data_IF_485018996166
#
_entry.id   IF_485018996166
#
_cell.length_a   1.000
_cell.length_b   1.000
_cell.length_c   1.000
_cell.angle_alpha   90.00
_cell.angle_beta   90.00
_cell.angle_gamma   90.00
#
_symmetry.space_group_name_H-M   'P 1'
#
loop_
_entity.id
_entity.type
_entity.pdbx_description
1 polymer ?
#
# COMPACT_ATOMS: atom_id res chain seq x y z
N UNK A 1 -16.28 -1.29 34.74
CA UNK A 1 -15.32 0.03 34.23
C UNK A 1 -15.93 0.88 33.23
N UNK A 2 -15.89 1.73 33.57
CA UNK A 2 -16.80 2.92 32.05
C UNK A 2 -15.06 2.29 30.94
N UNK A 3 -15.63 1.99 29.61
CA UNK A 3 -14.94 1.77 28.55
C UNK A 3 -15.32 3.33 28.62
N UNK A 4 -14.06 4.67 28.66
CA UNK A 4 -13.66 5.39 28.04
C UNK A 4 -13.38 5.35 26.83
N UNK A 5 -14.43 5.78 25.64
CA UNK A 5 -14.15 5.71 24.50
C UNK A 5 -13.42 6.65 24.28
N UNK A 6 -12.08 6.57 24.61
CA UNK A 6 -11.20 7.50 23.75
C UNK A 6 -11.63 7.98 22.47
N UNK A 7 -11.51 9.56 22.29
CA UNK A 7 -12.11 10.26 21.32
C UNK A 7 -10.74 10.03 20.28
N UNK A 8 -10.75 9.10 19.16
CA UNK A 8 -9.62 9.09 18.15
C UNK A 8 -10.15 10.43 17.19
N UNK A 9 -8.79 10.70 16.78
CA UNK A 9 -8.43 11.59 15.73
C UNK A 9 -8.91 10.74 14.11
N UNK A 10 -9.91 11.36 13.42
CA UNK A 10 -10.51 10.44 12.15
C UNK A 10 -10.17 11.62 11.10
N UNK A 11 -9.37 10.87 10.28
CA UNK A 11 -9.13 11.30 8.79
C UNK A 11 -10.81 11.30 8.06
N UNK A 12 -11.73 12.01 7.78
CA UNK A 12 -13.15 11.79 6.81
C UNK A 12 -13.25 12.07 5.50
N UNK A 13 -13.56 11.15 4.39
CA UNK A 13 -13.89 11.10 3.35
C UNK A 13 -15.41 10.64 2.51
N UNK A 14 -15.87 11.66 1.24
CA UNK A 14 -17.14 10.48 0.90
C UNK A 14 -16.54 9.22 0.23
N UNK A 15 -17.63 8.55 0.84
CA UNK A 15 -17.79 7.10 0.46
C UNK A 15 -16.34 6.20 1.40
N UNK A 16 -15.99 6.64 2.71
CA UNK A 16 -15.22 5.91 3.44
C UNK A 16 -16.07 4.73 4.09
N UNK A 17 -16.89 5.18 4.05
CA UNK A 17 -17.97 3.73 4.62
C UNK A 17 -18.65 2.56 3.72
N UNK A 18 -18.23 2.94 2.62
CA UNK A 18 -18.44 2.17 1.25
C UNK A 18 -17.29 1.15 0.84
N UNK A 19 -17.27 0.12 -0.05
CA UNK A 19 -16.67 -0.28 -1.20
C UNK A 19 -16.63 0.48 -2.32
N UNK A 20 -15.32 1.04 -2.99
CA UNK A 20 -15.16 1.07 -4.13
C UNK A 20 -14.52 0.29 -5.09
N UNK A 21 -15.47 -0.38 -5.70
CA UNK A 21 -15.76 -1.22 -6.93
C UNK A 21 -15.41 -0.30 -8.23
N UNK A 22 -14.08 -1.23 -8.82
CA UNK A 22 -13.65 -0.75 -10.37
C UNK A 22 -14.43 -2.05 -11.08
N UNK A 23 -15.37 -1.77 -11.89
CA UNK A 23 -15.68 -2.68 -13.04
C UNK A 23 -14.92 -2.77 -13.90
N UNK A 24 -14.17 -3.80 -14.86
CA UNK A 24 -13.65 -4.58 -15.95
C UNK A 24 -14.38 -4.15 -17.26
N UNK A 25 -15.22 -3.29 -17.26
CA UNK A 25 -15.65 -2.92 -18.48
C UNK A 25 -15.19 -2.12 -18.92
N UNK A 26 -15.14 -1.76 -20.39
CA UNK A 26 -14.93 -0.90 -21.61
C UNK A 26 -14.85 0.65 -20.97
N UNK A 27 -16.02 1.36 -19.56
CA UNK A 27 -16.22 2.30 -18.93
C UNK A 27 -15.56 2.62 -17.97
N UNK A 28 -15.17 1.40 -17.70
CA UNK A 28 -13.99 1.51 -16.28
C UNK A 28 -14.28 2.26 -14.95
N UNK A 29 -15.67 3.19 -14.89
CA UNK A 29 -15.60 4.53 -13.77
C UNK A 29 -15.65 3.60 -12.19
N UNK A 30 -14.55 3.76 -11.43
CA UNK A 30 -15.51 3.71 -9.87
C UNK A 30 -17.06 3.78 -9.72
N UNK A 31 -17.56 2.69 -8.62
CA UNK A 31 -18.96 2.79 -8.62
C UNK A 31 -18.67 2.46 -6.67
N UNK A 32 -19.54 3.27 -6.45
CA UNK A 32 -19.49 2.89 -4.69
C UNK A 32 -20.81 1.90 -4.41
N UNK A 33 -20.33 1.08 -3.59
CA UNK A 33 -21.23 0.23 -3.68
C UNK A 33 -21.15 -0.69 -2.01
N UNK A 34 -22.09 -0.80 -1.16
CA UNK A 34 -22.33 -1.32 0.35
C UNK A 34 -21.22 -2.13 0.56
N UNK A 35 -20.86 -2.37 1.69
CA UNK A 35 -19.57 -2.97 2.21
C UNK A 35 -20.51 -4.53 2.44
N UNK A 36 -21.45 -4.99 2.68
CA UNK A 36 -22.13 -6.51 2.26
C UNK A 36 -22.13 -7.02 0.61
N UNK A 37 -22.11 -5.64 -0.12
CA UNK A 37 -21.99 -6.43 -1.85
C UNK A 37 -21.19 -7.54 -2.01
N UNK A 38 -21.46 -8.17 -2.91
CA UNK A 38 -20.86 -9.54 -2.78
C UNK A 38 -19.67 -9.33 -3.59
N UNK A 39 -19.53 -8.67 -4.89
CA UNK A 39 -18.39 -7.76 -5.01
C UNK A 39 -17.17 -7.52 -4.04
N UNK A 40 -17.51 -6.92 -2.68
CA UNK A 40 -16.70 -6.08 -1.61
C UNK A 40 -15.74 -7.44 -1.01
N UNK A 41 -16.11 -8.70 -1.05
CA UNK A 41 -15.69 -9.73 -0.44
C UNK A 41 -15.40 -11.33 -1.74
N UNK A 42 -15.54 -10.69 -2.82
CA UNK A 42 -15.24 -11.72 -3.97
C UNK A 42 -13.57 -11.86 -3.85
N UNK A 43 -13.18 -13.28 -3.80
CA UNK A 43 -11.74 -13.64 -4.25
C UNK A 43 -11.86 -14.26 -5.44
N UNK A 44 -11.12 -13.18 -6.36
CA UNK A 44 -10.87 -13.99 -8.18
C UNK A 44 -9.66 -14.63 -7.83
N UNK A 45 -9.41 -15.82 -8.50
CA UNK A 45 -8.09 -16.50 -8.51
C UNK A 45 -7.42 -16.60 -9.64
N UNK A 46 -5.75 -16.36 -9.83
CA UNK A 46 -5.23 -16.12 -10.05
C UNK A 46 -4.83 -17.37 -11.36
N UNK A 47 -4.88 -17.84 -12.71
CA UNK A 47 -4.40 -18.32 -13.54
C UNK A 47 -2.97 -18.63 -13.74
N UNK A 48 -2.23 -19.95 -13.47
CA UNK A 48 -1.01 -19.87 -13.74
C UNK A 48 -0.42 -20.17 -15.39
N UNK A 49 0.74 -19.31 -15.24
CA UNK A 49 0.83 -18.51 -17.28
C UNK A 49 2.06 -19.34 -17.38
N UNK A 50 3.05 -19.09 -16.24
CA UNK A 50 4.55 -19.68 -17.24
C UNK A 50 5.48 -19.43 -15.72
N UNK A 51 6.48 -20.37 -16.67
CA UNK A 51 7.76 -20.31 -15.44
C UNK A 51 8.41 -19.50 -15.70
N UNK A 52 9.10 -18.72 -15.59
CA UNK A 52 10.62 -17.87 -15.98
C UNK A 52 11.68 -17.94 -15.08
N UNK A 53 13.08 -19.01 -15.89
CA UNK A 53 14.20 -19.17 -14.85
C UNK A 53 14.58 -20.21 -14.70
N UNK A 54 15.07 -20.66 -14.21
CA UNK A 54 15.49 -22.00 -12.87
C UNK A 54 14.55 -21.40 -11.97
N UNK A 55 13.75 -22.61 -11.69
CA UNK A 55 12.80 -22.72 -10.47
C UNK A 55 12.31 -23.92 -9.88
N UNK A 56 12.61 -24.06 -8.46
CA UNK A 56 12.13 -25.42 -7.89
C UNK A 56 10.52 -26.23 -8.04
N UNK A 57 10.66 -27.50 -7.90
CA UNK A 57 9.68 -27.98 -8.23
C UNK A 57 8.87 -27.64 -7.12
N UNK A 58 8.59 -27.07 -5.90
CA UNK A 58 7.75 -26.32 -5.33
C UNK A 58 7.60 -25.12 -6.10
N UNK A 59 6.82 -24.69 -6.41
CA UNK A 59 6.02 -23.82 -6.97
C UNK A 59 6.34 -22.19 -5.80
N UNK A 60 6.09 -22.63 -4.73
CA UNK A 60 5.55 -21.81 -3.45
C UNK A 60 7.24 -21.62 -2.88
N UNK A 61 8.05 -22.29 -3.52
CA UNK A 61 9.39 -22.16 -2.90
C UNK A 61 9.88 -21.07 -3.07
N UNK A 62 9.56 -20.94 -4.52
CA UNK A 62 9.82 -19.81 -5.66
C UNK A 62 9.46 -18.57 -5.88
N UNK A 63 10.11 -17.34 -6.27
CA UNK A 63 9.68 -16.34 -6.54
C UNK A 63 8.35 -16.09 -7.44
N UNK A 64 7.27 -15.38 -6.63
CA UNK A 64 5.70 -15.09 -7.43
C UNK A 64 5.78 -13.70 -8.36
N UNK A 65 5.32 -13.52 -9.61
CA UNK A 65 4.83 -12.78 -10.22
C UNK A 65 3.61 -12.88 -10.42
N UNK A 66 3.06 -11.79 -10.42
CA UNK A 66 1.13 -11.79 -10.75
C UNK A 66 0.90 -10.74 -12.20
N UNK A 67 -0.35 -10.68 -12.59
CA UNK A 67 -0.33 -10.05 -13.69
C UNK A 67 -1.71 -9.62 -13.38
N UNK A 68 -2.15 -8.39 -12.71
CA UNK A 68 -3.54 -8.19 -12.63
C UNK A 68 -4.06 -6.66 -11.53
N UNK A 69 -5.01 -6.56 -11.31
CA UNK A 69 -4.82 -5.70 -10.05
C UNK A 69 -4.14 -6.18 -8.78
N UNK A 70 -3.75 -5.00 -8.07
CA UNK A 70 -3.23 -5.49 -6.88
C UNK A 70 -4.19 -6.26 -5.50
N UNK A 71 -5.41 -5.15 -5.94
CA UNK A 71 -6.33 -5.93 -4.33
C UNK A 71 -6.41 -7.60 -4.86
N UNK A 72 -7.01 -7.77 -6.27
CA UNK A 72 -7.30 -8.97 -6.39
C UNK A 72 -6.05 -9.90 -5.81
N UNK A 73 -4.66 -9.77 -6.06
CA UNK A 73 -3.48 -10.32 -5.76
C UNK A 73 -3.52 -10.36 -4.12
N UNK A 74 -3.51 -9.25 -3.01
CA UNK A 74 -3.77 -9.03 -1.67
C UNK A 74 -4.77 -10.14 -1.31
N UNK A 75 -6.11 -10.60 -2.16
CA UNK A 75 -6.81 -11.28 -1.74
C UNK A 75 -7.01 -12.56 -1.69
N UNK A 76 -6.00 -12.93 -2.78
CA UNK A 76 -5.36 -14.10 -2.57
C UNK A 76 -4.47 -14.63 -2.00
N UNK A 77 -3.40 -14.04 -1.87
CA UNK A 77 -2.64 -13.88 -0.43
C UNK A 77 -3.15 -14.00 0.98
N UNK A 78 -4.11 -13.57 0.70
CA UNK A 78 -4.63 -13.41 2.30
C UNK A 78 -5.75 -14.70 2.53
N UNK A 79 -6.68 -14.54 1.73
CA UNK A 79 -7.25 -15.94 1.40
C UNK A 79 -7.31 -17.34 0.90
N UNK A 80 -6.88 -17.34 -0.17
CA UNK A 80 -6.71 -18.55 -0.75
C UNK A 80 -6.22 -19.59 0.14
N UNK A 81 -6.43 -20.52 0.51
CA UNK A 81 -5.45 -21.76 1.43
C UNK A 81 -4.08 -21.99 1.47
N UNK A 82 -3.68 -22.16 0.23
CA UNK A 82 -2.20 -22.73 -0.34
C UNK A 82 -1.56 -21.58 -0.66
N UNK A 83 -1.84 -20.10 -0.52
CA UNK A 83 -1.12 -18.69 -0.30
C UNK A 83 -1.30 -18.43 0.92
N UNK A 84 -2.39 -18.32 1.31
CA UNK A 84 -2.87 -17.84 3.03
C UNK A 84 -1.61 -18.60 3.70
N UNK A 85 -1.78 -19.65 4.00
CA UNK A 85 -0.53 -20.71 4.65
C UNK A 85 0.71 -20.16 4.61
N UNK A 86 1.28 -19.69 3.86
CA UNK A 86 2.75 -18.86 3.20
C UNK A 86 2.91 -17.51 3.63
N UNK A 87 1.81 -16.64 3.30
CA UNK A 87 2.28 -15.62 3.16
C UNK A 87 1.26 -14.66 4.12
N UNK A 88 0.18 -14.79 4.61
CA UNK A 88 -0.52 -14.26 5.76
C UNK A 88 -0.44 -14.49 7.32
N UNK A 89 0.24 -13.21 7.99
CA UNK A 89 1.27 -12.81 8.81
C UNK A 89 2.97 -13.15 9.17
N UNK A 90 3.34 -13.41 7.60
CA UNK A 90 4.37 -13.90 7.20
C UNK A 90 5.54 -12.87 6.43
N UNK A 91 4.80 -11.99 6.10
CA UNK A 91 5.75 -11.27 5.33
C UNK A 91 6.69 -10.01 6.13
N UNK A 92 7.89 -9.89 5.75
CA UNK A 92 8.95 -9.29 6.04
C UNK A 92 8.85 -8.10 6.11
N UNK A 93 8.59 -7.55 4.73
CA UNK A 93 8.62 -6.28 3.92
C UNK A 93 7.54 -6.67 2.98
N UNK A 94 7.05 -5.05 2.94
CA UNK A 94 6.20 -4.37 2.14
C UNK A 94 7.13 -2.97 1.14
N UNK A 95 7.15 -3.15 0.02
CA UNK A 95 7.24 -1.62 -1.07
C UNK A 95 6.32 -1.56 -1.63
N UNK A 96 5.73 -0.45 -1.16
CA UNK A 96 4.60 0.01 -2.65
C UNK A 96 5.04 1.30 -2.75
N UNK A 97 5.05 1.94 -4.59
CA UNK A 97 4.79 2.96 -5.01
C UNK A 97 3.78 3.33 -5.89
N UNK A 98 2.73 3.56 -4.98
CA UNK A 98 1.43 3.98 -5.56
C UNK A 98 1.15 5.23 -6.80
N UNK A 99 0.23 5.05 -7.41
CA UNK A 99 0.21 6.60 -8.42
C UNK A 99 0.32 7.59 -7.23
N UNK A 100 0.80 8.62 -7.38
CA UNK A 100 1.49 9.67 -6.58
C UNK A 100 0.06 10.95 -7.10
N UNK A 101 -0.67 10.85 -7.59
CA UNK A 101 -2.01 11.36 -7.96
C UNK A 101 -1.42 12.56 -8.62
N UNK A 102 -0.42 13.50 -9.31
CA UNK A 102 -0.09 14.17 -9.80
C UNK A 102 -0.49 14.90 -10.98
N UNK A 103 -1.67 14.31 -11.21
CA UNK A 103 -2.53 15.02 -12.47
C UNK A 103 -1.65 14.91 -14.07
N UNK A 104 -0.89 14.32 -14.27
CA UNK A 104 -0.33 13.83 -15.44
C UNK A 104 -0.55 12.38 -15.92
N UNK A 105 -0.63 12.45 -17.04
CA UNK A 105 -1.10 11.47 -17.81
C UNK A 105 -0.26 10.38 -17.74
N UNK A 106 0.18 9.09 -17.26
CA UNK A 106 0.43 8.14 -17.55
C UNK A 106 -0.04 6.85 -18.17
N UNK A 107 1.01 6.95 -19.11
CA UNK A 107 0.09 5.44 -20.32
C UNK A 107 -0.50 4.26 -19.51
N UNK A 108 -0.26 4.01 -18.15
CA UNK A 108 -0.61 3.12 -17.39
C UNK A 108 -1.54 2.24 -16.27
N UNK A 109 -2.02 3.88 -15.99
CA UNK A 109 -2.83 3.88 -14.57
C UNK A 109 -3.43 5.81 -15.23
N UNK A 110 -4.60 6.04 -14.32
CA UNK A 110 -5.17 7.16 -14.51
C UNK A 110 -4.41 8.23 -13.32
N UNK A 111 -3.78 8.82 -13.19
CA UNK A 111 -3.07 9.48 -12.02
C UNK A 111 -3.41 10.75 -12.01
N UNK A 112 -5.08 10.56 -11.99
CA UNK A 112 -5.61 12.00 -11.89
C UNK A 112 -7.42 11.81 -11.25
N UNK A 113 -7.26 10.56 -10.02
CA UNK A 113 -8.01 10.25 -9.46
C UNK A 113 -8.50 11.75 -8.07
N UNK A 114 -10.08 11.33 -8.19
CA UNK A 114 -10.26 12.54 -6.78
C UNK A 114 -9.97 11.66 -5.58
N UNK A 115 -9.52 13.19 -4.93
CA UNK A 115 -8.34 12.71 -3.23
C UNK A 115 -9.29 11.12 -2.36
N UNK A 116 -11.08 11.33 -2.55
CA UNK A 116 -11.82 10.34 -1.85
C UNK A 116 -11.49 9.10 -2.15
N UNK A 117 -11.09 9.07 -3.51
CA UNK A 117 -11.31 7.83 -4.66
C UNK A 117 -9.77 6.73 -4.17
N UNK A 118 -8.67 7.76 -4.33
CA UNK A 118 -7.83 7.28 -4.27
C UNK A 118 -7.44 6.87 -2.77
N UNK A 119 -7.96 7.95 -1.33
CA UNK A 119 -8.20 6.84 0.02
C UNK A 119 -9.00 5.76 0.01
N UNK A 120 -10.01 5.65 -0.69
CA UNK A 120 -10.57 4.26 -0.66
C UNK A 120 -9.61 3.13 -0.71
N UNK A 121 -9.18 3.60 -2.27
CA UNK A 121 -8.34 2.54 -2.87
C UNK A 121 -7.21 2.12 -2.48
N UNK A 122 -6.20 2.83 -1.98
CA UNK A 122 -5.21 2.84 -0.81
C UNK A 122 -5.60 2.00 0.25
N UNK A 123 -6.89 2.44 1.20
CA UNK A 123 -7.38 1.79 2.00
C UNK A 123 -7.84 0.18 2.24
N UNK A 124 -8.16 -0.38 1.43
CA UNK A 124 -8.42 -1.61 0.65
C UNK A 124 -7.39 -2.26 0.70
N UNK A 125 -6.14 -1.69 -0.22
CA UNK A 125 -5.08 -2.96 -0.09
C UNK A 125 -3.83 -2.60 0.90
N UNK A 126 -4.11 -1.26 1.91
CA UNK A 126 -3.41 -1.21 3.18
C UNK A 126 -3.58 -2.30 4.16
N UNK A 127 -5.36 -1.99 4.41
CA UNK A 127 -5.92 -3.49 5.29
C UNK A 127 -5.47 -4.71 4.86
N UNK A 128 -4.77 -5.13 3.81
CA UNK A 128 -4.95 -6.71 3.68
C UNK A 128 -3.10 -6.71 3.75
N UNK A 129 -2.42 -5.53 3.28
CA UNK A 129 -1.01 -5.67 3.71
C UNK A 129 -0.85 -5.55 5.32
N UNK A 130 -1.84 -5.30 6.01
CA UNK A 130 -1.52 -5.24 7.28
C UNK A 130 -1.86 -6.34 7.83
N UNK A 131 -2.36 -7.16 7.17
CA UNK A 131 -2.87 -8.55 7.58
C UNK A 131 -2.16 -9.72 7.02
N UNK A 132 -1.00 -9.37 5.83
CA UNK A 132 0.07 -10.17 5.43
C UNK A 132 1.27 -10.01 6.52
N UNK A 133 1.82 -8.78 7.13
CA UNK A 133 2.71 -8.37 7.60
C UNK A 133 3.27 -9.49 8.55
N UNK A 134 3.83 -9.85 8.71
CA UNK A 134 4.55 -10.24 10.46
C UNK A 134 4.45 -9.39 10.79
N UNK A 135 4.29 -9.96 12.59
CA UNK A 135 4.44 -9.58 13.74
C UNK A 135 6.00 -8.47 14.03
N UNK A 136 7.46 -8.54 13.09
CA UNK A 136 8.32 -7.84 13.04
C UNK A 136 8.58 -7.38 11.49
N UNK A 137 7.62 -7.55 11.07
CA UNK A 137 6.96 -6.89 9.57
C UNK A 137 7.15 -5.45 9.43
N UNK A 138 7.65 -4.76 8.21
CA UNK A 138 7.21 -3.61 8.06
C UNK A 138 6.95 -2.98 6.54
N UNK A 139 6.19 -1.84 6.76
CA UNK A 139 5.42 -1.14 4.92
C UNK A 139 6.12 -0.07 4.62
N UNK A 140 6.47 0.49 3.65
CA UNK A 140 7.62 1.62 2.98
C UNK A 140 6.20 2.05 1.91
N UNK A 141 5.56 3.34 2.21
CA UNK A 141 5.18 3.89 0.94
C UNK A 141 5.89 5.01 -0.05
N UNK A 142 6.16 4.64 -1.41
CA UNK A 142 6.69 5.52 -1.68
C UNK A 142 5.71 7.10 -2.12
N UNK A 143 6.02 8.27 -1.67
CA UNK A 143 5.21 8.96 -2.39
C UNK A 143 5.84 10.62 -2.58
N UNK A 144 5.38 11.36 -3.51
CA UNK A 144 5.40 12.84 -3.51
C UNK A 144 4.70 13.72 -2.46
N UNK A 145 4.77 14.85 -3.01
CA UNK A 145 4.06 16.02 -1.60
C UNK A 145 2.28 15.89 -2.29
N UNK A 146 1.93 15.32 -3.22
CA UNK A 146 0.32 15.30 -3.52
C UNK A 146 -0.37 14.43 -2.72
N UNK A 147 0.01 13.03 -2.19
CA UNK A 147 -0.55 12.71 -1.20
C UNK A 147 0.10 12.01 0.16
N UNK A 148 1.00 12.49 0.16
CA UNK A 148 1.67 11.65 1.54
C UNK A 148 1.40 12.45 2.84
N UNK A 149 0.80 13.24 2.79
CA UNK A 149 -0.34 13.62 4.12
C UNK A 149 -1.58 13.19 4.34
N UNK A 150 -2.40 12.52 3.51
CA UNK A 150 -3.64 12.05 3.29
C UNK A 150 -2.96 10.69 3.23
N UNK A 151 -1.77 10.02 3.09
CA UNK A 151 -1.57 8.64 3.11
C UNK A 151 -1.03 8.15 4.60
N UNK A 152 -0.43 9.10 5.52
CA UNK A 152 0.16 9.61 6.41
C UNK A 152 -1.27 9.29 7.43
N UNK A 153 -1.88 10.16 7.33
CA UNK A 153 -3.15 9.88 7.95
C UNK A 153 -4.18 8.68 7.91
N UNK A 154 -4.08 8.21 6.54
CA UNK A 154 -4.59 6.65 6.61
C UNK A 154 -3.62 5.53 7.29
N UNK A 155 -2.34 5.51 7.16
CA UNK A 155 -1.36 4.58 7.60
C UNK A 155 -1.66 4.51 9.21
N UNK A 156 -2.12 5.98 9.73
CA UNK A 156 -2.23 5.92 11.46
C UNK A 156 -3.52 5.30 11.53
N UNK A 157 -4.51 5.67 10.60
CA UNK A 157 -5.80 4.44 11.00
C UNK A 157 -5.54 3.06 11.01
N UNK A 158 -4.74 2.55 9.65
CA UNK A 158 -5.00 1.04 9.64
C UNK A 158 -3.81 0.83 10.32
N UNK A 159 -3.00 1.43 10.42
CA UNK A 159 -1.50 0.27 11.14
C UNK A 159 -1.46 0.93 12.61
N UNK A 160 -1.68 2.20 13.28
CA UNK A 160 -2.16 2.68 14.26
C UNK A 160 -0.54 3.61 14.64
N UNK A 161 -0.82 5.29 14.96
CA UNK A 161 0.27 6.13 15.00
C UNK A 161 1.54 5.73 15.67
N UNK A 162 1.54 4.86 16.80
CA UNK A 162 2.77 4.43 17.66
C UNK A 162 3.32 3.40 16.82
N UNK A 163 2.99 2.93 15.56
CA UNK A 163 3.88 1.49 14.25
C UNK A 163 4.53 3.08 13.43
N UNK A 164 3.92 3.75 13.79
CA UNK A 164 4.91 5.10 12.42
C UNK A 164 6.25 4.99 12.92
N UNK A 165 7.15 4.64 12.17
CA UNK A 165 8.95 4.22 12.41
C UNK A 165 9.64 5.52 11.70
N UNK A 166 8.84 6.54 11.35
CA UNK A 166 9.33 7.86 10.35
C UNK A 166 9.13 7.95 8.87
N UNK A 167 9.45 9.12 8.43
CA UNK A 167 9.95 9.36 6.74
C UNK A 167 11.40 8.88 6.42
N UNK A 168 11.57 8.33 5.20
CA UNK A 168 12.86 9.13 4.82
C UNK A 168 12.49 9.81 3.80
N UNK A 169 13.57 10.79 3.40
CA UNK A 169 13.48 11.51 2.56
C UNK A 169 14.07 10.98 0.87
N UNK A 170 13.92 10.66 0.15
CA UNK A 170 14.31 10.64 -0.73
C UNK A 170 14.51 11.73 -2.04
N UNK A 171 15.57 11.84 -2.09
CA UNK A 171 16.11 13.04 -3.21
C UNK A 171 16.12 12.46 -4.63
N UNK A 172 15.00 13.06 -5.64
CA UNK A 172 14.44 12.78 -6.46
C UNK A 172 15.34 13.30 -7.55
N UNK A 173 15.78 14.23 -7.09
CA UNK A 173 16.52 15.39 -8.27
C UNK A 173 17.53 15.86 -7.83
N UNK A 174 18.77 16.01 -8.39
CA UNK A 174 20.36 16.46 -8.66
C UNK A 174 20.84 17.78 -8.26
N UNK A 175 19.49 18.31 -9.26
CA UNK A 175 19.96 19.69 -9.26
C UNK A 175 18.34 20.33 -9.07
N UNK A 176 18.25 21.75 -8.38
CA UNK A 176 17.40 22.39 -8.20
C UNK A 176 16.62 22.67 -10.03
N UNK A 177 14.86 22.64 -9.94
CA UNK A 177 14.49 23.13 -11.17
C UNK A 177 14.39 24.79 -11.01
N UNK A 178 15.04 25.43 -11.58
CA UNK A 178 15.58 27.13 -11.86
C UNK A 178 14.25 27.83 -12.74
N UNK A 179 13.73 26.67 -13.31
CA UNK A 179 12.40 27.46 -13.63
C UNK A 179 11.20 27.12 -12.76
N UNK A 180 11.23 26.75 -11.59
CA UNK A 180 10.25 26.17 -10.77
C UNK A 180 9.58 28.09 -10.22
N UNK A 181 8.21 27.92 -10.50
CA UNK A 181 7.47 29.13 -10.16
C UNK A 181 7.38 29.75 -8.90
N UNK A 182 7.78 28.69 -7.78
CA UNK A 182 7.64 28.65 -6.49
C UNK A 182 8.78 27.82 -6.08
N UNK A 183 8.40 27.17 -5.10
CA UNK A 183 9.75 26.05 -4.66
C UNK A 183 10.00 24.82 -5.92
N UNK A 184 11.14 24.41 -5.79
CA UNK A 184 11.73 23.33 -6.70
C UNK A 184 11.52 21.90 -5.13
N UNK A 185 10.62 21.23 -6.04
CA UNK A 185 10.41 19.74 -5.18
C UNK A 185 11.57 18.96 -5.96
N UNK A 186 12.28 18.78 -5.36
CA UNK A 186 13.70 17.76 -5.20
C UNK A 186 13.25 16.30 -4.48
N UNK A 187 13.00 16.14 -3.66
CA UNK A 187 12.49 15.14 -2.95
C UNK A 187 10.90 14.44 -3.15
N UNK A 188 11.28 13.17 -2.32
CA UNK A 188 10.05 12.53 -2.24
C UNK A 188 10.26 12.21 -0.96
N UNK A 189 8.87 11.42 -0.37
CA UNK A 189 8.84 10.53 1.03
C UNK A 189 8.63 9.43 0.69
N UNK A 190 9.40 8.20 1.80
CA UNK A 190 8.75 6.96 2.07
C UNK A 190 8.34 7.35 3.46
N UNK A 191 7.42 7.06 3.85
CA UNK A 191 6.73 6.62 4.89
C UNK A 191 6.81 4.86 5.19
N UNK A 192 7.83 5.10 6.66
CA UNK A 192 7.82 3.87 7.28
C UNK A 192 7.19 3.37 8.19
N UNK A 193 6.19 1.95 8.51
CA UNK A 193 5.47 1.63 9.19
C UNK A 193 5.54 0.12 9.54
N UNK A 194 5.82 0.01 10.81
CA UNK A 194 5.31 -1.84 11.71
C UNK A 194 4.63 -1.91 11.90
N UNK A 195 4.34 -3.04 11.75
CA UNK A 195 3.26 -3.96 12.16
C UNK A 195 2.74 -4.22 13.56
N UNK A 196 4.08 -3.85 14.17
CA UNK A 196 4.28 -3.85 15.66
C UNK A 196 5.57 -2.39 16.36
N UNK A 197 5.15 -2.07 17.61
CA UNK A 197 5.87 -0.89 17.83
C UNK A 197 7.51 -1.51 18.24
N UNK A 198 7.63 -2.60 18.50
CA UNK A 198 8.69 -3.16 19.06
C UNK A 198 10.01 -4.03 17.89
N UNK A 199 9.27 -3.51 16.46
CA UNK A 199 9.86 -3.76 15.19
C UNK A 199 11.47 -2.92 15.61
N UNK A 200 12.02 -3.74 14.90
CA UNK A 200 13.99 -3.19 14.84
C UNK A 200 14.47 -3.48 13.39
N UNK A 201 14.59 -2.69 12.54
CA UNK A 201 15.64 -2.72 11.44
C UNK A 201 16.69 -3.53 11.69
N UNK A 202 17.43 -4.04 10.76
CA UNK A 202 18.50 -5.10 10.67
C UNK A 202 19.67 -4.17 10.83
N UNK A 203 19.68 -2.78 10.82
CA UNK A 203 20.66 -1.84 11.05
C UNK A 203 21.85 -2.01 10.27
N UNK A 204 22.72 -1.31 9.66
CA UNK A 204 24.02 -1.30 9.24
C UNK A 204 25.18 -1.39 10.29
N UNK A 205 26.04 -2.65 9.37
CA UNK A 205 27.13 -2.41 10.57
C UNK A 205 28.28 -0.90 10.40
N UNK A 206 28.63 -0.56 11.61
CA UNK A 206 29.37 0.79 11.58
C UNK A 206 30.50 0.11 11.30
N UNK A 207 31.14 0.76 9.99
CA UNK A 207 32.18 0.69 9.95
C UNK A 207 32.89 1.53 10.39
N UNK A 208 34.38 1.59 10.79
CA UNK A 208 35.44 2.30 11.78
C UNK A 208 35.45 3.59 11.41
N UNK A 209 34.82 4.33 9.96
CA UNK A 209 35.00 5.31 10.09
C UNK A 209 34.59 6.44 9.63
N UNK A 210 33.39 5.86 10.32
CA UNK A 210 31.88 6.84 10.95
C UNK A 210 31.46 7.41 12.55
#
# INVERSE_FOLDING_TARGET
ASQVTEARLELVWPGKDKFLLVPKDTDGKPVWVERDHPAASEVRLADFTDVVGDVPEDPYAANLLFTGDSLDVLRILCEVPEYRSIYRGKVKLVYIDPPFNTGQAFEHYDDWMEHSTWLSFMRERLLLIRDLLAPDGSVWVHLDDAEQHRMRLLMDEVFGAANCRGSVIWRAADTGNYDAKTFSMDHNQVHVYSRHPEWRSNGVERSAQQ
#
